data_IF_094199592432
#
_entry.id   IF_094199592432
#
_cell.length_a   1.000
_cell.length_b   1.000
_cell.length_c   1.000
_cell.angle_alpha   90.00
_cell.angle_beta   90.00
_cell.angle_gamma   90.00
#
_symmetry.space_group_name_H-M   'P 1'
#
loop_
_entity.id
_entity.type
_entity.pdbx_description
1 polymer ?
#
# COMPACT_ATOMS: atom_id res chain seq x y z
N UNK A 1 -36.49 -25.63 26.91
CA UNK A 1 -36.22 -23.94 26.30
C UNK A 1 -34.88 -24.10 26.46
N UNK A 2 -34.14 -24.27 25.68
CA UNK A 2 -33.37 -23.11 25.44
C UNK A 2 -31.98 -23.41 23.87
N UNK A 3 -32.12 -22.65 22.82
CA UNK A 3 -31.44 -22.33 21.77
C UNK A 3 -29.95 -22.14 21.78
N UNK A 4 -29.60 -22.89 21.98
CA UNK A 4 -27.69 -22.35 21.59
C UNK A 4 -27.35 -22.10 20.38
N UNK A 5 -27.39 -20.85 20.25
CA UNK A 5 -26.91 -19.83 18.61
C UNK A 5 -25.30 -20.38 19.18
N UNK A 6 -25.02 -21.13 18.37
CA UNK A 6 -23.23 -21.14 18.22
C UNK A 6 -22.96 -20.93 17.01
N UNK A 7 -23.68 -19.76 16.26
CA UNK A 7 -22.78 -19.97 14.53
C UNK A 7 -22.58 -18.36 14.59
N UNK A 8 -22.18 -17.57 15.75
CA UNK A 8 -21.66 -15.96 15.47
C UNK A 8 -20.46 -15.79 16.30
N UNK A 9 -19.79 -16.71 16.87
CA UNK A 9 -18.53 -16.61 17.41
C UNK A 9 -17.45 -17.01 16.62
N UNK A 10 -17.12 -18.26 15.97
CA UNK A 10 -16.04 -18.61 15.61
C UNK A 10 -15.68 -17.95 13.99
N UNK A 11 -16.81 -17.21 13.38
CA UNK A 11 -16.53 -16.64 11.98
C UNK A 11 -15.82 -16.00 11.66
N UNK A 12 -15.57 -15.00 13.09
CA UNK A 12 -14.10 -13.90 13.14
C UNK A 12 -12.74 -14.28 13.97
N UNK A 13 -12.39 -15.74 14.09
CA UNK A 13 -11.89 -16.31 14.29
C UNK A 13 -10.41 -16.78 13.44
N UNK A 14 -10.76 -17.60 12.96
CA UNK A 14 -10.06 -18.32 11.85
C UNK A 14 -10.23 -16.99 10.59
N UNK A 15 -9.54 -16.19 10.61
CA UNK A 15 -9.49 -15.45 9.10
C UNK A 15 -8.78 -16.08 8.10
N UNK A 16 -9.06 -16.20 7.23
CA UNK A 16 -8.40 -16.88 5.83
C UNK A 16 -6.88 -16.27 5.46
N UNK A 17 -6.29 -17.01 6.03
CA UNK A 17 -4.75 -16.37 5.28
C UNK A 17 -4.49 -16.72 3.92
N UNK A 18 -5.12 -17.31 2.97
CA UNK A 18 -5.55 -17.32 1.85
C UNK A 18 -5.11 -15.83 1.20
N UNK A 19 -6.15 -14.93 1.92
CA UNK A 19 -6.63 -13.93 1.49
C UNK A 19 -5.65 -12.63 1.55
N UNK A 20 -4.88 -13.34 2.50
CA UNK A 20 -3.76 -12.00 2.50
C UNK A 20 -2.50 -11.92 1.42
N UNK A 21 -2.48 -11.12 0.41
CA UNK A 21 -1.66 -11.61 -0.79
C UNK A 21 -0.27 -10.47 -0.66
N UNK A 22 1.00 -10.91 -0.63
CA UNK A 22 2.04 -10.35 -0.34
C UNK A 22 2.39 -9.42 -2.00
N UNK A 23 2.92 -8.17 -2.00
CA UNK A 23 3.40 -7.94 -3.07
C UNK A 23 4.49 -7.35 -2.84
N UNK A 24 5.59 -7.10 -3.82
CA UNK A 24 6.93 -6.83 -3.57
C UNK A 24 7.33 -5.77 -4.92
N UNK A 25 8.09 -4.50 -4.87
CA UNK A 25 8.19 -4.17 -5.99
C UNK A 25 9.82 -3.82 -5.98
N UNK A 26 10.53 -3.64 -6.65
CA UNK A 26 12.01 -2.95 -6.17
C UNK A 26 12.26 -1.98 -7.13
N UNK A 27 11.51 -1.58 -7.63
CA UNK A 27 11.62 -0.15 -8.85
C UNK A 27 10.53 0.67 -8.68
N UNK A 28 10.26 1.17 -7.47
CA UNK A 28 8.79 2.12 -7.59
C UNK A 28 9.21 3.25 -7.78
N UNK A 29 8.49 3.85 -8.63
CA UNK A 29 9.04 5.27 -8.91
C UNK A 29 7.57 5.57 -9.66
N UNK A 30 7.14 7.00 -10.44
CA UNK A 30 6.30 8.03 -10.74
C UNK A 30 5.03 7.46 -11.30
N UNK A 31 5.72 6.45 -12.00
CA UNK A 31 4.47 5.59 -13.13
C UNK A 31 3.34 4.86 -11.93
N UNK A 32 1.64 4.74 -11.98
CA UNK A 32 0.86 4.22 -11.77
C UNK A 32 1.18 2.71 -11.65
N UNK A 33 1.13 2.04 -10.18
CA UNK A 33 1.68 0.89 -10.13
C UNK A 33 0.19 0.05 -8.92
N UNK A 34 -0.20 -0.95 -9.56
CA UNK A 34 -1.29 -1.39 -8.90
C UNK A 34 -0.93 -2.81 -7.76
N UNK A 35 -1.64 -2.68 -6.49
CA UNK A 35 -1.18 -3.83 -5.93
C UNK A 35 -2.52 -4.31 -5.91
N UNK A 36 -3.83 -3.67 -6.14
CA UNK A 36 -5.07 -4.65 -5.67
C UNK A 36 -5.97 -3.87 -7.03
N UNK A 37 -6.48 -4.54 -8.48
CA UNK A 37 -7.52 -4.36 -9.07
C UNK A 37 -8.99 -4.14 -8.80
N UNK A 38 -9.30 -4.70 -7.38
CA UNK A 38 -10.44 -4.39 -7.00
C UNK A 38 -10.62 -3.86 -5.33
N UNK A 39 -11.58 -3.68 -4.74
CA UNK A 39 -11.96 -3.54 -3.44
C UNK A 39 -10.94 -4.35 -2.57
N UNK A 40 -10.68 -3.88 -1.34
CA UNK A 40 -9.87 -4.83 -0.20
C UNK A 40 -9.05 -3.90 0.90
N UNK A 41 -8.36 -4.19 1.88
CA UNK A 41 -7.43 -3.59 2.32
C UNK A 41 -6.07 -3.66 2.38
N UNK A 42 -5.35 -2.07 2.55
CA UNK A 42 -3.75 -2.35 2.60
C UNK A 42 -3.29 -2.36 4.22
N UNK A 43 -3.09 -3.94 4.65
CA UNK A 43 -3.06 -4.30 6.22
C UNK A 43 -1.57 -3.82 6.67
N UNK A 44 -0.60 -3.68 5.80
CA UNK A 44 0.99 -3.36 5.87
C UNK A 44 1.28 -2.91 4.95
N UNK A 45 2.79 -1.70 5.00
CA UNK A 45 3.59 -1.34 3.68
C UNK A 45 4.78 -1.39 4.72
N UNK A 46 5.79 -1.43 3.50
CA UNK A 46 7.08 -1.13 4.43
C UNK A 46 7.58 -0.79 2.59
N UNK A 47 8.81 0.58 2.55
CA UNK A 47 8.87 1.31 1.86
C UNK A 47 10.31 1.98 2.04
N UNK A 48 11.63 1.36 1.28
CA UNK A 48 12.88 1.51 1.35
C UNK A 48 13.74 2.30 0.54
N UNK A 49 13.54 3.73 0.61
CA UNK A 49 14.51 4.35 -0.04
C UNK A 49 15.86 4.96 -0.25
N UNK A 50 16.87 4.67 -1.86
CA UNK A 50 18.07 4.84 -1.69
C UNK A 50 18.69 6.30 -1.64
N UNK A 51 17.64 7.15 -2.16
CA UNK A 51 17.79 8.16 -2.57
C UNK A 51 18.57 9.35 -0.94
N UNK A 52 19.24 10.39 -1.72
CA UNK A 52 19.53 11.19 -0.64
C UNK A 52 18.88 12.55 -0.31
N UNK A 53 17.62 12.27 -1.39
CA UNK A 53 16.54 12.81 -1.07
C UNK A 53 15.04 12.34 -0.42
N UNK A 54 14.48 12.97 0.49
CA UNK A 54 12.74 12.23 0.63
C UNK A 54 11.88 11.96 -0.49
N UNK A 55 10.97 10.91 -0.33
CA UNK A 55 10.65 10.83 -1.12
C UNK A 55 8.77 10.60 -0.82
N UNK A 56 7.83 10.30 -1.26
CA UNK A 56 6.81 10.18 -1.06
C UNK A 56 5.72 9.26 -1.80
N UNK A 57 5.33 8.03 -1.39
CA UNK A 57 4.29 6.97 -1.67
C UNK A 57 3.35 7.46 -1.90
N UNK A 58 2.78 7.55 -3.00
CA UNK A 58 1.01 8.35 -3.19
C UNK A 58 0.31 6.96 -3.05
N UNK A 59 -0.27 6.92 -2.54
CA UNK A 59 -1.69 5.78 -2.39
C UNK A 59 -2.99 6.18 -2.98
N UNK A 60 -3.84 5.15 -4.11
CA UNK A 60 -4.76 6.12 -4.61
C UNK A 60 -6.12 5.08 -4.33
N UNK A 61 -6.90 5.64 -4.62
CA UNK A 61 -8.51 4.35 -4.51
C UNK A 61 -9.38 4.99 -5.64
N UNK A 62 -9.07 4.39 -7.08
CA UNK A 62 -9.88 5.03 -8.48
C UNK A 62 -9.64 3.55 -9.11
N UNK A 63 -11.06 4.14 -10.11
CA UNK A 63 -11.52 3.09 -11.18
C UNK A 63 -10.58 3.21 -12.19
N UNK A 64 -10.54 2.30 -13.03
CA UNK A 64 -9.49 2.97 -14.89
C UNK A 64 -8.35 2.96 -14.10
N UNK A 65 -7.91 4.01 -15.31
CA UNK A 65 -6.44 4.35 -15.39
C UNK A 65 -6.38 5.69 -14.49
N UNK A 66 -4.80 5.95 -13.51
CA UNK A 66 -5.03 7.23 -13.36
C UNK A 66 -3.97 7.89 -13.54
N UNK A 67 -3.86 8.70 -13.65
CA UNK A 67 -2.30 10.47 -13.66
C UNK A 67 -2.00 10.64 -12.70
N UNK A 68 -0.53 10.57 -12.20
CA UNK A 68 0.40 10.87 -11.50
C UNK A 68 0.18 12.23 -11.22
N UNK A 69 0.24 13.10 -10.03
CA UNK A 69 0.67 14.49 -10.56
C UNK A 69 -0.98 15.33 -10.79
N UNK A 70 -1.93 14.64 -10.90
CA UNK A 70 -3.44 15.10 -11.43
C UNK A 70 -4.56 14.44 -10.70
N UNK A 71 -4.27 13.26 -10.80
CA UNK A 71 -5.21 11.99 -9.53
C UNK A 71 -4.98 12.36 -8.01
N UNK A 72 -5.56 13.13 -7.37
CA UNK A 72 -5.40 13.03 -5.92
C UNK A 72 -5.63 12.07 -5.03
N UNK A 73 -4.07 11.59 -4.77
CA UNK A 73 -4.18 10.49 -3.40
C UNK A 73 -4.84 10.48 -2.21
N UNK A 74 -5.50 9.51 -1.91
CA UNK A 74 -6.14 8.99 -1.10
C UNK A 74 -5.47 9.09 0.26
N UNK A 75 -3.99 8.90 -0.19
CA UNK A 75 -2.82 9.48 1.35
C UNK A 75 -1.67 9.38 0.28
N UNK A 76 -1.01 10.37 0.99
CA UNK A 76 0.61 10.74 0.68
C UNK A 76 1.32 10.02 2.05
N UNK A 77 2.52 9.19 1.89
CA UNK A 77 3.06 9.03 2.79
C UNK A 77 4.56 9.21 2.51
N UNK A 78 5.26 10.68 3.38
CA UNK A 78 7.13 10.33 3.62
C UNK A 78 7.27 9.03 3.78
N UNK A 79 8.60 9.25 3.16
CA UNK A 79 9.55 8.17 3.11
C UNK A 79 10.80 9.67 3.66
N UNK A 80 11.25 8.32 4.77
CA UNK A 80 12.60 8.86 4.85
C UNK A 80 13.83 9.08 3.56
N UNK A 81 14.84 9.78 3.07
CA UNK A 81 16.07 9.62 3.00
C UNK A 81 17.15 8.58 3.10
N UNK A 82 17.75 8.01 2.41
CA UNK A 82 18.98 7.14 2.30
C UNK A 82 20.03 8.21 2.44
N UNK A 83 21.18 7.67 2.44
CA UNK A 83 22.75 8.14 1.85
C UNK A 83 22.88 8.33 0.35
N UNK A 84 22.04 7.50 -0.39
CA UNK A 84 22.90 7.25 -1.60
C UNK A 84 23.85 6.76 -2.13
N UNK A 85 24.38 5.12 -0.80
CA UNK A 85 25.42 4.88 -1.13
C UNK A 85 25.47 3.60 -0.30
N UNK A 86 24.09 3.72 0.16
CA UNK A 86 24.10 2.03 0.55
C UNK A 86 23.01 1.96 1.90
N UNK A 87 22.92 2.97 2.57
CA UNK A 87 21.90 3.13 3.69
C UNK A 87 20.73 3.77 3.00
N UNK A 88 19.19 3.02 3.36
CA UNK A 88 18.45 3.13 2.88
C UNK A 88 17.21 4.10 4.37
N UNK A 89 16.83 5.14 3.73
CA UNK A 89 15.43 5.64 4.26
C UNK A 89 14.77 4.69 4.24
N UNK A 90 14.11 4.22 5.46
CA UNK A 90 12.80 3.11 5.33
C UNK A 90 11.92 3.55 6.33
N UNK A 91 10.79 2.96 6.04
CA UNK A 91 9.35 3.32 6.48
C UNK A 91 8.61 2.67 6.91
N UNK A 92 7.77 1.69 8.08
CA UNK A 92 6.98 0.27 8.25
C UNK A 92 5.86 1.09 8.77
N UNK A 93 4.59 0.79 8.13
CA UNK A 93 3.29 1.00 8.52
C UNK A 93 2.20 -0.01 8.74
N UNK A 94 1.37 -0.79 9.94
CA UNK A 94 1.17 -1.34 9.78
C UNK A 94 -0.66 -0.65 10.44
N UNK A 95 -1.14 -1.37 9.29
CA UNK A 95 -2.83 -0.36 9.83
C UNK A 95 -3.57 -1.53 10.36
N UNK A 96 -3.03 -2.20 11.13
CA UNK A 96 -4.14 -3.33 11.68
C UNK A 96 -4.75 -4.28 11.13
N UNK A 97 -6.11 -4.20 11.55
CA UNK A 97 -6.85 -5.44 11.04
C UNK A 97 -8.23 -4.53 11.11
N UNK A 98 -8.80 -4.44 9.48
CA UNK A 98 -8.52 -5.39 8.21
C UNK A 98 -7.28 -4.31 7.85
N UNK A 99 -6.95 -3.18 7.71
CA UNK A 99 -6.05 -2.58 7.49
C UNK A 99 -6.52 -0.80 7.26
N UNK A 100 -5.94 -0.53 6.14
CA UNK A 100 -6.69 0.65 5.19
C UNK A 100 -7.36 0.43 4.58
N UNK A 101 -8.79 0.70 4.10
CA UNK A 101 -9.62 0.27 3.58
C UNK A 101 -9.44 0.76 2.19
N UNK A 102 -9.82 0.31 1.10
CA UNK A 102 -9.89 0.43 -0.56
C UNK A 102 -11.23 0.30 -1.42
N UNK A 103 -11.85 1.29 -1.85
CA UNK A 103 -13.05 0.81 -2.10
C UNK A 103 -13.30 0.53 -3.74
N UNK A 104 -12.36 0.84 -4.65
CA UNK A 104 -12.37 0.80 -5.75
C UNK A 104 -11.14 -0.11 -6.65
N UNK A 105 -9.98 0.23 -6.01
CA UNK A 105 -8.40 -0.50 -6.59
C UNK A 105 -7.58 0.25 -5.08
N UNK A 106 -6.51 -0.81 -4.93
CA UNK A 106 -5.47 -0.08 -4.36
C UNK A 106 -4.20 -0.10 -5.39
N UNK A 107 -4.17 1.68 -5.33
CA UNK A 107 -3.01 1.58 -6.49
C UNK A 107 -1.71 2.72 -5.60
N UNK A 108 -1.00 2.79 -6.47
CA UNK A 108 0.19 3.85 -5.76
C UNK A 108 0.94 4.42 -6.75
N UNK A 109 2.39 5.57 -6.38
CA UNK A 109 3.18 5.89 -7.09
C UNK A 109 4.22 5.99 -6.17
N UNK A 110 5.74 6.39 -6.57
CA UNK A 110 6.40 6.65 -5.52
C UNK A 110 6.96 8.21 -6.10
N UNK A 111 7.38 9.33 -5.57
CA UNK A 111 7.51 10.55 -6.15
C UNK A 111 8.29 11.54 -4.90
N UNK A 112 8.37 12.84 -5.90
CA UNK A 112 9.53 13.46 -4.95
C UNK A 112 8.54 14.81 -4.43
N UNK A 113 7.20 14.65 -4.23
CA UNK A 113 6.48 15.44 -3.48
C UNK A 113 5.16 14.89 -2.81
N UNK A 114 4.35 15.24 -2.29
CA UNK A 114 3.05 14.37 -1.46
C UNK A 114 2.35 14.28 -2.59
N UNK A 115 1.82 14.99 -3.85
CA UNK A 115 0.69 14.88 -4.60
C UNK A 115 1.06 15.36 -6.33
N UNK A 116 2.43 15.29 -6.52
CA UNK A 116 3.27 15.45 -7.82
C UNK A 116 2.99 14.71 -8.54
N UNK A 117 4.10 14.52 -9.76
CA UNK A 117 4.91 13.38 -10.74
C UNK A 117 5.97 13.47 -10.53
N UNK A 118 6.83 14.57 -10.60
CA UNK A 118 8.44 14.31 -9.88
C UNK A 118 8.72 13.01 -9.12
N UNK A 119 9.84 12.41 -10.45
CA UNK A 119 10.37 10.66 -10.25
C UNK A 119 11.71 10.85 -9.26
N UNK A 120 11.28 9.67 -7.99
CA UNK A 120 12.55 9.96 -7.58
C UNK A 120 13.73 9.54 -8.39
N UNK A 121 15.40 9.14 -8.39
CA UNK A 121 16.43 9.51 -8.84
C UNK A 121 16.75 8.26 -8.65
N UNK A 122 16.14 7.16 -7.98
CA UNK A 122 16.48 5.62 -8.42
C UNK A 122 15.14 5.23 -7.34
N UNK A 123 14.38 3.96 -7.92
CA UNK A 123 13.49 3.61 -7.31
C UNK A 123 12.95 3.49 -6.11
N UNK A 124 12.03 3.14 -5.68
CA UNK A 124 12.34 2.76 -4.48
C UNK A 124 11.57 1.13 -4.20
N UNK A 125 12.11 0.69 -3.19
CA UNK A 125 11.62 -1.32 -2.80
C UNK A 125 10.50 -0.93 -2.20
N UNK A 126 9.71 -1.38 -2.84
CA UNK A 126 7.76 -1.51 -1.57
C UNK A 126 7.73 -2.69 -1.32
N UNK A 127 7.17 -3.42 0.24
CA UNK A 127 6.50 -3.80 0.22
C UNK A 127 5.08 -4.02 0.62
N UNK A 128 3.99 -4.53 0.37
CA UNK A 128 3.02 -4.79 0.92
C UNK A 128 2.19 -6.01 1.04
N UNK A 129 1.31 -5.79 2.33
CA UNK A 129 0.78 -7.16 2.93
C UNK A 129 -0.66 -6.86 2.32
N UNK A 130 -1.70 -6.99 1.80
CA UNK A 130 -3.38 -6.60 0.84
C UNK A 130 -4.04 -7.94 1.73
N UNK A 131 -4.92 -7.34 1.97
CA UNK A 131 -6.03 -8.07 2.32
C UNK A 131 -7.00 -8.03 0.83
N UNK A 132 -7.56 -9.25 0.28
CA UNK A 132 -8.26 -9.32 -0.94
C UNK A 132 -9.38 -10.50 -0.77
N UNK A 133 -10.56 -9.44 -0.34
CA UNK A 133 -11.74 -10.14 -0.30
C UNK A 133 -12.38 -10.87 -1.39
N UNK A 134 -11.89 -10.88 -2.27
CA UNK A 134 -11.73 -12.02 -3.38
C UNK A 134 -11.37 -12.70 -3.90
N UNK A 135 -10.12 -12.86 -3.40
CA UNK A 135 -9.19 -14.53 -3.31
C UNK A 135 -9.57 -15.67 -2.64
#
# INVERSE_FOLDING_TARGET
MLFKNHYFEDIMRDYDWGQLQPIFDADGNNTAQTFLATDGCLCRIEVANPNAAVAFLQLFDETGTITVGTTTPKMSILIPKGDGSGNYGSKFINFGRPGLPFGASIKYACTTTPTGSGDPTVGLTVNAIIYNPAA
#
